data_IF_525125592834
#
_entry.id   IF_525125592834
#
_cell.length_a   1.000
_cell.length_b   1.000
_cell.length_c   1.000
_cell.angle_alpha   90.00
_cell.angle_beta   90.00
_cell.angle_gamma   90.00
#
_symmetry.space_group_name_H-M   'P 1'
#
loop_
_entity.id
_entity.type
_entity.pdbx_description
1 polymer ?
#
# COMPACT_ATOMS: atom_id res chain seq x y z
N UNK A 1 4.34 78.66 -68.63
CA UNK A 1 3.87 77.43 -69.64
C UNK A 1 4.10 76.08 -69.23
N UNK A 2 4.07 74.99 -68.86
CA UNK A 2 4.65 73.81 -68.84
C UNK A 2 5.02 72.89 -69.59
N UNK A 3 6.17 72.59 -70.39
CA UNK A 3 6.15 71.80 -71.14
C UNK A 3 5.73 69.96 -70.46
N UNK A 4 4.90 69.29 -71.46
CA UNK A 4 4.28 67.91 -71.12
C UNK A 4 5.65 67.59 -71.62
N UNK A 5 6.64 66.94 -70.95
CA UNK A 5 7.16 65.26 -71.60
C UNK A 5 6.79 64.10 -71.18
N UNK A 6 6.29 63.12 -72.00
CA UNK A 6 5.93 61.93 -71.98
C UNK A 6 7.17 61.04 -70.67
N UNK A 7 6.43 60.52 -69.63
CA UNK A 7 7.36 59.26 -69.53
C UNK A 7 8.07 58.63 -69.94
N UNK A 8 9.14 58.24 -69.38
CA UNK A 8 9.78 56.93 -70.15
C UNK A 8 9.26 55.49 -70.24
N UNK A 9 9.09 54.77 -71.51
CA UNK A 9 9.03 53.18 -71.70
C UNK A 9 9.42 52.87 -70.23
N UNK A 10 8.25 51.27 -69.39
CA UNK A 10 8.69 50.94 -68.54
C UNK A 10 9.74 50.40 -68.69
N UNK A 11 10.98 49.87 -68.23
CA UNK A 11 12.19 49.01 -68.30
C UNK A 11 11.76 47.41 -68.03
N UNK A 12 12.29 46.88 -68.99
CA UNK A 12 11.88 45.65 -68.96
C UNK A 12 12.26 44.41 -67.73
N UNK A 13 12.74 44.74 -66.61
CA UNK A 13 13.38 44.27 -65.46
C UNK A 13 12.80 43.91 -64.49
N UNK A 14 11.53 44.40 -64.16
CA UNK A 14 10.50 44.44 -62.76
C UNK A 14 10.04 43.46 -62.54
N UNK A 15 9.74 42.33 -62.97
CA UNK A 15 8.83 41.40 -62.57
C UNK A 15 9.34 39.87 -62.92
N UNK A 16 10.90 39.37 -62.75
CA UNK A 16 10.92 38.05 -62.58
C UNK A 16 11.02 37.88 -61.18
N UNK A 17 10.78 38.82 -60.16
CA UNK A 17 10.60 38.14 -58.53
C UNK A 17 9.37 37.81 -58.01
N UNK A 18 8.36 37.81 -59.30
CA UNK A 18 7.04 37.02 -58.99
C UNK A 18 6.72 35.47 -59.18
N UNK A 19 7.66 35.13 -60.23
CA UNK A 19 7.74 33.70 -60.08
C UNK A 19 8.49 32.86 -59.80
N UNK A 20 9.11 33.30 -58.53
CA UNK A 20 9.90 32.41 -57.53
C UNK A 20 8.84 32.02 -56.19
N UNK A 21 7.31 31.95 -56.03
CA UNK A 21 6.74 31.57 -55.04
C UNK A 21 6.70 29.96 -55.96
N UNK A 22 7.44 28.93 -55.48
CA UNK A 22 7.38 28.15 -55.18
C UNK A 22 5.35 27.36 -55.66
N UNK A 23 5.43 27.09 -56.66
CA UNK A 23 4.11 25.88 -56.99
C UNK A 23 3.65 25.81 -55.06
N UNK A 24 1.88 25.89 -54.59
CA UNK A 24 1.64 25.89 -53.62
C UNK A 24 1.92 24.02 -53.73
N UNK A 25 2.19 23.56 -52.67
CA UNK A 25 2.34 21.81 -52.71
C UNK A 25 0.97 21.48 -53.11
N UNK A 26 0.32 21.15 -53.60
CA UNK A 26 -0.46 20.36 -54.31
C UNK A 26 -0.14 18.85 -53.12
N UNK A 27 -0.06 19.05 -52.11
CA UNK A 27 -0.14 17.45 -51.52
C UNK A 27 -0.95 16.60 -52.17
N UNK A 28 -0.34 15.42 -53.01
CA UNK A 28 -1.27 14.45 -53.69
C UNK A 28 -2.30 14.01 -52.38
N UNK A 29 -3.65 13.82 -52.20
CA UNK A 29 -3.91 13.35 -51.09
C UNK A 29 -3.83 11.96 -51.00
N UNK A 30 -2.80 11.89 -50.19
CA UNK A 30 -2.37 10.74 -49.48
C UNK A 30 -3.88 10.08 -48.49
N UNK A 31 -4.56 9.48 -49.24
CA UNK A 31 -6.04 8.73 -48.41
C UNK A 31 -5.11 8.68 -46.82
N UNK A 32 -5.70 8.94 -45.89
CA UNK A 32 -5.28 9.03 -44.78
C UNK A 32 -4.91 7.38 -44.33
N UNK A 33 -3.97 7.96 -43.65
CA UNK A 33 -2.76 6.37 -43.29
C UNK A 33 -3.53 5.68 -42.36
N UNK A 34 -5.16 6.08 -41.64
CA UNK A 34 -6.15 5.06 -41.33
C UNK A 34 -6.80 3.87 -41.53
N UNK A 35 -6.42 3.87 -42.75
CA UNK A 35 -7.55 2.97 -43.46
C UNK A 35 -6.90 2.00 -43.87
N UNK A 36 -5.04 1.68 -43.76
CA UNK A 36 -4.21 0.27 -44.01
C UNK A 36 -4.26 -0.34 -42.78
N UNK A 37 -4.72 -1.60 -42.91
CA UNK A 37 -4.56 -2.66 -41.99
C UNK A 37 -3.45 -3.42 -42.42
N UNK A 38 -2.44 -3.16 -41.95
CA UNK A 38 -0.77 -3.99 -42.56
C UNK A 38 -1.74 -5.39 -42.31
N UNK A 39 -0.76 -6.45 -43.19
CA UNK A 39 -1.35 -7.61 -43.02
C UNK A 39 -0.18 -8.35 -42.05
N UNK A 40 0.74 -7.78 -41.67
CA UNK A 40 1.84 -8.24 -40.29
C UNK A 40 1.46 -7.77 -39.50
N UNK A 41 1.65 -8.89 -38.55
CA UNK A 41 1.37 -8.71 -37.08
C UNK A 41 2.09 -7.40 -36.66
N UNK A 42 1.07 -6.57 -36.23
CA UNK A 42 1.86 -5.22 -35.86
C UNK A 42 3.08 -5.59 -34.54
N UNK A 43 4.15 -5.13 -34.99
CA UNK A 43 5.01 -4.90 -34.31
C UNK A 43 4.97 -4.88 -32.72
N UNK A 44 5.05 -5.62 -32.00
CA UNK A 44 4.75 -5.10 -30.68
C UNK A 44 6.03 -4.11 -30.10
N UNK A 45 5.36 -3.03 -29.03
CA UNK A 45 6.14 -1.62 -29.00
C UNK A 45 7.20 -2.34 -28.16
N UNK A 46 8.58 -2.10 -28.46
CA UNK A 46 9.94 -2.49 -28.05
C UNK A 46 9.98 -1.46 -26.55
N UNK A 47 8.74 -0.67 -26.65
CA UNK A 47 9.00 0.04 -25.28
C UNK A 47 7.70 -0.22 -24.62
N UNK A 48 6.99 -1.11 -25.06
CA UNK A 48 6.25 -1.78 -24.02
C UNK A 48 6.50 -2.24 -22.62
N UNK A 49 6.18 -1.94 -21.46
CA UNK A 49 6.81 -2.42 -20.64
C UNK A 49 6.42 -4.21 -20.63
N UNK A 50 7.34 -4.70 -20.60
CA UNK A 50 7.26 -5.77 -20.29
C UNK A 50 6.78 -6.20 -19.09
N UNK A 51 5.16 -6.78 -19.53
CA UNK A 51 4.10 -6.94 -18.18
C UNK A 51 4.93 -8.63 -17.68
N UNK A 52 5.94 -8.63 -16.88
CA UNK A 52 6.56 -9.93 -16.52
C UNK A 52 4.69 -10.76 -15.71
N UNK A 53 4.24 -11.36 -16.26
CA UNK A 53 3.22 -12.33 -15.88
C UNK A 53 3.49 -12.51 -14.17
N UNK A 54 4.25 -12.62 -13.48
CA UNK A 54 4.84 -12.32 -12.01
C UNK A 54 4.89 -11.34 -11.28
N UNK A 55 4.54 -10.23 -12.16
CA UNK A 55 5.27 -8.61 -11.94
C UNK A 55 3.51 -7.79 -11.23
N UNK A 56 2.41 -8.89 -11.71
CA UNK A 56 0.66 -8.47 -11.50
C UNK A 56 0.30 -9.62 -10.22
N UNK A 57 0.98 -10.61 -9.52
CA UNK A 57 0.11 -11.12 -8.26
C UNK A 57 -0.84 -10.22 -7.35
N UNK A 58 -1.83 -10.06 -7.84
CA UNK A 58 -3.13 -8.91 -6.91
C UNK A 58 -2.37 -9.13 -5.39
N UNK A 59 -2.02 -7.98 -4.76
CA UNK A 59 -1.84 -8.53 -3.58
C UNK A 59 -3.06 -8.65 -2.23
N UNK A 60 -4.57 -9.21 -3.15
CA UNK A 60 -5.31 -10.03 -2.64
C UNK A 60 -5.39 -11.43 -2.57
N UNK A 61 -4.27 -11.76 -3.24
CA UNK A 61 -3.97 -13.38 -3.40
C UNK A 61 -3.17 -13.42 -2.42
N UNK A 62 -2.19 -12.83 -1.94
CA UNK A 62 -1.31 -12.83 -0.97
C UNK A 62 -2.31 -12.88 0.13
N UNK A 63 -3.29 -11.80 0.38
CA UNK A 63 -4.18 -11.64 1.44
C UNK A 63 -5.17 -13.25 1.58
N UNK A 64 -5.61 -13.36 0.63
CA UNK A 64 -6.85 -14.71 0.94
C UNK A 64 -5.54 -16.11 0.96
N UNK A 65 -4.53 -16.14 0.52
CA UNK A 65 -3.83 -17.38 1.34
C UNK A 65 -3.39 -17.18 2.75
N UNK A 66 -2.68 -15.89 3.06
CA UNK A 66 -2.46 -15.67 4.53
C UNK A 66 -3.95 -15.87 5.31
N UNK A 67 -4.97 -15.76 4.99
CA UNK A 67 -6.37 -15.87 5.28
C UNK A 67 -6.83 -17.64 5.44
N UNK A 68 -6.50 -18.20 4.34
CA UNK A 68 -6.58 -19.47 4.32
C UNK A 68 -5.56 -20.20 5.17
N UNK A 69 -4.44 -20.02 5.39
CA UNK A 69 -3.70 -20.16 6.24
C UNK A 69 -3.82 -20.04 7.53
N UNK A 70 -4.15 -18.96 7.97
CA UNK A 70 -4.39 -18.80 9.43
C UNK A 70 -6.15 -19.62 9.84
N UNK A 71 -6.58 -19.40 9.13
CA UNK A 71 -7.83 -20.93 9.45
C UNK A 71 -7.35 -22.33 9.34
N UNK A 72 -6.35 -22.89 8.50
CA UNK A 72 -5.91 -24.07 8.72
C UNK A 72 -5.30 -24.25 9.50
N UNK A 73 -4.18 -23.47 9.93
CA UNK A 73 -4.00 -23.05 11.16
C UNK A 73 -4.33 -23.58 12.20
N UNK A 74 -5.47 -23.11 12.53
CA UNK A 74 -6.60 -23.47 13.78
C UNK A 74 -6.09 -24.60 14.60
N UNK A 75 -6.41 -25.65 14.38
CA UNK A 75 -5.66 -26.40 14.84
C UNK A 75 -4.48 -26.58 15.63
N UNK A 76 -3.27 -25.95 16.03
CA UNK A 76 -2.25 -25.51 16.51
C UNK A 76 -2.26 -24.51 17.44
N UNK A 77 -3.54 -23.89 17.55
CA UNK A 77 -3.96 -22.68 18.67
C UNK A 77 -3.08 -23.71 20.40
N UNK A 78 -4.19 -24.58 20.25
CA UNK A 78 -3.65 -25.25 21.82
C UNK A 78 -2.67 -26.14 22.19
N UNK A 79 -2.01 -26.30 21.00
CA UNK A 79 -0.28 -27.10 20.86
C UNK A 79 1.06 -26.44 21.26
N UNK A 80 0.82 -25.63 20.25
CA UNK A 80 1.83 -24.55 19.80
C UNK A 80 1.78 -23.12 19.06
N UNK A 81 0.96 -22.17 20.04
CA UNK A 81 0.88 -20.39 19.71
C UNK A 81 1.55 -19.80 18.42
N UNK A 82 2.96 -20.07 18.98
CA UNK A 82 4.63 -19.23 18.65
C UNK A 82 4.54 -20.04 16.74
N UNK A 83 4.40 -21.26 17.10
CA UNK A 83 4.57 -21.98 15.64
C UNK A 83 3.13 -21.69 14.49
N UNK A 84 2.35 -21.07 14.96
CA UNK A 84 1.30 -20.57 14.69
C UNK A 84 1.38 -19.75 14.18
N UNK A 85 1.84 -18.38 15.24
CA UNK A 85 2.15 -16.95 14.96
C UNK A 85 2.90 -17.03 13.90
N UNK A 86 4.50 -17.85 14.05
CA UNK A 86 5.05 -17.69 12.95
C UNK A 86 5.33 -17.90 11.20
N UNK A 87 4.37 -18.82 11.13
CA UNK A 87 4.18 -19.14 9.68
C UNK A 87 3.47 -18.28 9.18
N UNK A 88 2.34 -17.75 9.96
CA UNK A 88 1.12 -16.85 9.59
C UNK A 88 1.57 -15.58 8.80
N UNK A 89 2.60 -14.98 9.85
CA UNK A 89 3.28 -13.78 9.79
C UNK A 89 4.52 -13.88 8.44
N UNK A 90 5.29 -15.30 8.73
CA UNK A 90 6.13 -15.54 8.03
C UNK A 90 5.66 -15.31 6.48
N UNK A 91 4.41 -15.84 6.14
CA UNK A 91 4.10 -16.13 4.99
C UNK A 91 3.51 -14.35 4.42
N UNK A 92 2.98 -13.72 5.20
CA UNK A 92 2.18 -12.22 5.28
C UNK A 92 3.22 -11.59 4.90
N UNK A 93 4.69 -11.37 6.05
CA UNK A 93 5.96 -10.88 5.81
C UNK A 93 6.70 -10.91 4.39
N UNK A 94 7.02 -12.37 4.04
CA UNK A 94 7.44 -12.79 2.82
C UNK A 94 6.54 -12.21 1.33
N UNK A 95 5.51 -11.61 1.20
CA UNK A 95 4.74 -11.14 0.57
C UNK A 95 4.94 -9.59 0.18
N UNK A 96 5.13 -9.27 1.73
CA UNK A 96 5.14 -7.88 2.21
C UNK A 96 6.86 -7.55 1.34
N UNK A 97 8.04 -8.72 1.52
CA UNK A 97 9.49 -8.60 1.29
C UNK A 97 9.26 -8.40 -0.61
N UNK A 98 8.90 -9.47 -0.69
CA UNK A 98 8.92 -9.85 -2.61
C UNK A 98 8.08 -8.87 -2.96
N UNK A 99 7.20 -7.80 -2.45
CA UNK A 99 6.45 -6.90 -3.22
C UNK A 99 7.45 -5.37 -3.21
N UNK A 100 7.87 -5.53 -1.73
CA UNK A 100 9.30 -4.33 -1.15
C UNK A 100 10.35 -4.58 -2.60
N UNK A 101 10.89 -5.74 -3.08
CA UNK A 101 12.02 -6.11 -3.84
C UNK A 101 11.37 -6.06 -5.33
N UNK A 102 10.43 -6.21 -5.55
CA UNK A 102 9.70 -5.93 -6.96
C UNK A 102 9.45 -4.47 -7.44
N UNK A 103 9.54 -3.68 -6.38
CA UNK A 103 9.16 -2.66 -6.23
C UNK A 103 7.66 -1.95 -6.35
N UNK A 104 6.78 -2.63 -6.55
CA UNK A 104 4.92 -2.64 -6.20
C UNK A 104 4.84 -2.15 -4.79
N UNK A 105 5.60 -1.95 -3.91
CA UNK A 105 5.76 -1.51 -2.56
C UNK A 105 5.81 0.31 -2.48
N UNK A 106 5.20 0.89 -1.59
CA UNK A 106 5.46 2.14 -1.10
C UNK A 106 7.22 2.16 -0.88
N UNK A 107 7.56 2.88 -1.52
CA UNK A 107 9.48 3.12 -0.94
C UNK A 107 9.38 3.60 0.62
N UNK A 108 10.36 2.99 1.48
CA UNK A 108 10.23 4.23 2.74
C UNK A 108 11.20 5.48 2.34
N UNK A 109 10.64 6.33 1.87
CA UNK A 109 11.17 7.52 1.42
C UNK A 109 11.73 8.33 3.02
N UNK A 110 13.20 9.20 2.85
CA UNK A 110 13.32 10.04 4.10
C UNK A 110 12.31 10.56 5.02
N UNK A 111 11.57 9.94 5.78
CA UNK A 111 10.62 9.90 6.88
C UNK A 111 11.29 11.29 7.69
N UNK A 112 10.92 12.40 7.81
CA UNK A 112 11.37 12.96 8.99
C UNK A 112 11.28 12.51 10.36
N UNK A 113 12.12 12.80 10.83
CA UNK A 113 12.43 12.18 12.83
C UNK A 113 11.11 13.03 13.37
N UNK A 114 10.59 13.95 13.07
CA UNK A 114 9.58 14.25 13.59
C UNK A 114 8.34 13.60 12.96
N UNK A 115 7.95 13.06 11.78
CA UNK A 115 6.87 12.16 11.91
C UNK A 115 7.09 10.62 12.37
N UNK A 116 8.23 10.16 12.47
CA UNK A 116 8.57 9.30 13.71
C UNK A 116 7.71 9.29 14.53
N UNK A 117 7.96 10.60 15.50
CA UNK A 117 7.70 10.67 16.84
C UNK A 117 6.13 10.37 16.88
N UNK A 118 5.28 11.69 15.57
CA UNK A 118 4.03 11.52 15.57
C UNK A 118 3.55 10.08 15.53
N UNK A 119 4.03 9.29 14.87
CA UNK A 119 3.81 7.76 14.95
C UNK A 119 3.58 7.34 16.44
N UNK A 120 4.93 7.34 17.18
CA UNK A 120 4.96 7.45 19.11
C UNK A 120 3.52 7.82 19.66
N UNK A 121 3.40 9.09 19.33
CA UNK A 121 2.39 9.87 19.50
C UNK A 121 0.82 9.00 19.56
N UNK A 122 0.77 9.04 18.07
CA UNK A 122 -0.51 8.43 17.92
C UNK A 122 -0.65 7.16 18.38
N UNK A 123 0.51 5.98 18.51
CA UNK A 123 0.38 4.73 19.48
C UNK A 123 -0.11 4.93 20.75
N UNK A 124 0.30 5.83 21.87
CA UNK A 124 0.04 6.20 22.53
C UNK A 124 -0.90 6.85 23.17
N UNK A 125 -1.47 7.49 22.49
CA UNK A 125 -2.84 8.21 22.30
C UNK A 125 -3.97 7.29 22.07
N UNK A 126 -3.45 6.01 21.32
CA UNK A 126 -4.60 5.32 21.01
C UNK A 126 -4.56 3.93 22.28
N UNK A 127 -3.24 3.94 22.56
CA UNK A 127 -3.32 2.36 23.58
C UNK A 127 -3.89 3.06 25.03
N UNK A 128 -3.27 4.33 25.59
CA UNK A 128 -3.15 4.87 27.04
C UNK A 128 -4.77 4.90 27.29
N UNK A 129 -5.56 5.13 26.89
CA UNK A 129 -7.40 5.03 27.41
C UNK A 129 -7.62 3.47 27.03
N UNK A 130 -7.15 2.61 26.01
CA UNK A 130 -7.52 1.13 26.78
C UNK A 130 -7.09 0.63 27.84
N UNK A 131 -6.01 0.95 28.43
CA UNK A 131 -4.92 0.50 29.47
C UNK A 131 -6.01 0.78 30.60
N UNK A 132 -5.85 2.12 30.25
CA UNK A 132 -7.21 2.81 31.86
C UNK A 132 -7.96 2.08 31.87
N UNK A 133 -9.08 2.11 31.08
CA UNK A 133 -10.40 1.88 31.49
C UNK A 133 -10.35 0.37 31.02
N UNK A 134 -9.18 -0.74 30.34
CA UNK A 134 -9.62 -2.47 30.06
C UNK A 134 -8.65 -3.00 30.59
N UNK A 135 -7.65 -2.88 31.30
CA UNK A 135 -6.62 -3.18 31.24
C UNK A 135 -6.36 -4.71 31.81
N UNK A 136 -7.46 -4.97 33.11
CA UNK A 136 -8.01 -6.17 33.67
C UNK A 136 -8.36 -7.32 32.30
N UNK A 137 -8.83 -6.49 31.57
CA UNK A 137 -9.34 -7.54 30.29
C UNK A 137 -8.24 -7.98 29.47
N UNK A 138 -7.28 -6.67 29.22
CA UNK A 138 -6.34 -6.47 27.97
C UNK A 138 -5.34 -7.89 28.75
N UNK A 139 -5.47 -7.73 29.93
CA UNK A 139 -4.22 -8.54 30.90
C UNK A 139 -4.75 -10.08 30.64
N UNK A 140 -5.93 -10.39 30.99
CA UNK A 140 -6.07 -11.73 30.38
C UNK A 140 -6.34 -12.13 29.17
N UNK A 141 -6.24 -11.10 27.79
CA UNK A 141 -5.98 -11.60 26.60
C UNK A 141 -4.96 -11.47 26.48
N UNK A 142 -4.14 -10.62 26.89
CA UNK A 142 -2.88 -10.92 26.40
C UNK A 142 -2.04 -12.39 27.22
N UNK A 143 -2.31 -12.79 28.02
CA UNK A 143 -2.00 -13.99 28.50
C UNK A 143 -2.48 -15.19 27.77
N UNK A 144 -3.70 -15.36 27.31
CA UNK A 144 -4.31 -16.31 26.67
C UNK A 144 -3.70 -16.04 24.64
N UNK A 145 -3.81 -14.97 24.20
CA UNK A 145 -2.88 -14.84 23.37
C UNK A 145 -1.32 -15.55 23.01
N UNK A 146 -1.16 -15.36 23.80
CA UNK A 146 0.87 -15.49 23.99
C UNK A 146 1.05 -17.01 25.19
N UNK A 147 -0.18 -17.47 25.15
CA UNK A 147 0.11 -18.89 26.17
C UNK A 147 1.58 -19.10 25.98
N UNK A 148 1.93 -19.76 27.26
CA UNK A 148 3.01 -20.76 26.64
C UNK A 148 4.51 -20.15 26.42
N UNK A 149 4.48 -18.56 26.02
CA UNK A 149 5.35 -17.95 25.52
C UNK A 149 6.57 -17.38 26.46
N UNK A 150 7.85 -17.23 26.71
CA UNK A 150 8.32 -16.20 27.07
C UNK A 150 8.84 -14.79 27.39
N UNK A 151 8.55 -14.10 28.06
CA UNK A 151 8.27 -12.59 27.53
C UNK A 151 9.38 -12.00 26.97
N UNK A 152 10.81 -12.59 26.29
CA UNK A 152 11.63 -12.23 25.41
C UNK A 152 11.13 -12.36 23.93
N UNK A 153 10.47 -13.55 23.82
CA UNK A 153 9.72 -13.93 22.95
C UNK A 153 8.50 -13.11 22.40
N UNK A 154 7.71 -13.03 23.22
CA UNK A 154 6.18 -11.86 23.06
C UNK A 154 7.06 -10.77 22.52
N UNK A 155 7.86 -10.05 23.06
CA UNK A 155 8.47 -8.75 22.75
C UNK A 155 9.31 -9.06 21.64
N UNK A 156 9.61 -9.60 21.16
CA UNK A 156 10.39 -10.16 19.50
C UNK A 156 9.24 -9.83 18.81
N UNK A 157 7.87 -10.87 18.77
CA UNK A 157 7.06 -10.42 18.12
C UNK A 157 6.54 -9.41 18.20
N UNK A 158 6.32 -8.79 19.15
CA UNK A 158 5.16 -7.30 19.29
C UNK A 158 6.24 -6.54 18.92
N UNK A 159 7.44 -6.55 18.38
CA UNK A 159 8.35 -5.17 18.11
C UNK A 159 9.02 -5.50 16.39
N UNK A 160 9.11 -6.55 16.19
CA UNK A 160 9.88 -7.40 15.04
C UNK A 160 8.65 -8.03 14.22
N UNK A 161 7.96 -8.66 14.40
CA UNK A 161 7.63 -10.21 13.45
C UNK A 161 6.14 -9.16 13.46
N UNK A 162 4.95 -9.25 14.14
CA UNK A 162 4.07 -8.68 13.59
C UNK A 162 3.98 -7.18 12.94
N UNK A 163 4.53 -6.55 13.75
CA UNK A 163 4.50 -5.15 12.86
C UNK A 163 5.10 -4.96 11.73
N UNK A 164 6.54 -5.58 11.63
CA UNK A 164 6.75 -5.61 10.24
C UNK A 164 6.09 -6.18 9.52
N UNK A 165 5.51 -7.09 9.25
CA UNK A 165 5.16 -8.04 8.21
C UNK A 165 3.41 -7.46 7.88
N UNK A 166 2.68 -7.03 8.91
CA UNK A 166 1.54 -5.80 9.07
C UNK A 166 1.84 -4.53 8.50
N UNK A 167 2.58 -4.08 8.62
CA UNK A 167 2.86 -2.41 8.05
C UNK A 167 3.37 -3.21 6.39
N UNK A 168 4.27 -3.82 6.32
CA UNK A 168 4.93 -4.08 4.75
C UNK A 168 3.42 -4.62 4.11
N UNK A 169 2.73 -5.18 4.66
CA UNK A 169 1.94 -6.30 3.82
C UNK A 169 0.74 -4.74 3.61
N UNK A 170 0.10 -4.53 4.58
CA UNK A 170 -1.24 -3.73 4.59
C UNK A 170 -1.34 -2.41 3.98
N UNK A 171 0.29 -1.81 4.70
CA UNK A 171 0.20 -0.28 4.77
C UNK A 171 1.41 -0.42 3.28
N UNK A 172 2.10 -0.99 3.33
CA UNK A 172 3.52 -0.82 2.03
C UNK A 172 2.81 -1.78 1.02
N UNK A 173 2.08 -2.76 0.62
CA UNK A 173 1.62 -3.14 -0.81
C UNK A 173 0.28 -2.50 -0.88
N UNK A 174 -0.58 -3.22 0.23
CA UNK A 174 -2.14 -2.83 -0.30
C UNK A 174 -2.69 -1.44 -0.32
N UNK A 175 -2.39 -0.67 0.34
CA UNK A 175 -2.62 0.88 0.71
C UNK A 175 -2.47 1.76 -0.92
N UNK A 176 -0.82 0.68 -1.25
CA UNK A 176 -0.34 1.81 -2.49
C UNK A 176 -1.56 1.28 -3.58
N UNK A 177 -2.14 0.65 -3.64
CA UNK A 177 -3.08 -0.17 -5.07
C UNK A 177 -4.63 -0.25 -4.46
N UNK A 178 -5.17 0.07 -3.28
CA UNK A 178 -6.28 0.28 -3.08
C UNK A 178 -6.58 1.27 -1.98
N UNK A 179 -7.58 2.17 -1.76
CA UNK A 179 -8.61 2.62 -1.29
C UNK A 179 -8.32 2.33 0.20
N UNK A 180 -7.87 3.85 0.69
CA UNK A 180 -7.43 3.81 2.20
C UNK A 180 -8.62 2.81 3.40
N UNK A 181 -10.21 3.05 3.02
CA UNK A 181 -10.98 2.45 3.67
C UNK A 181 -10.90 0.78 3.95
N UNK A 182 -10.71 0.52 1.87
CA UNK A 182 -10.73 -0.88 2.09
C UNK A 182 -9.40 -1.74 2.85
N UNK A 183 -8.56 -0.96 3.23
CA UNK A 183 -6.76 -1.78 3.54
C UNK A 183 -7.51 -1.81 5.11
N UNK A 184 -8.27 -0.75 5.83
CA UNK A 184 -8.83 -0.63 7.29
C UNK A 184 -9.24 -1.71 7.42
N UNK A 185 -10.70 -1.96 6.64
CA UNK A 185 -11.27 -3.24 6.88
C UNK A 185 -10.87 -4.65 6.42
N UNK A 186 -9.58 -4.45 5.73
CA UNK A 186 -9.41 -5.83 5.50
C UNK A 186 -8.35 -6.02 6.77
N UNK A 187 -7.58 -4.83 7.20
CA UNK A 187 -6.66 -5.32 8.69
C UNK A 187 -7.07 -5.59 9.59
N UNK A 188 -8.73 -4.81 9.56
CA UNK A 188 -9.19 -4.95 11.09
C UNK A 188 -9.96 -6.77 10.96
N UNK A 189 -10.47 -7.33 9.37
CA UNK A 189 -10.69 -8.68 9.30
C UNK A 189 -9.79 -9.70 9.67
N UNK A 190 -8.36 -9.30 9.10
CA UNK A 190 -7.20 -9.97 9.53
C UNK A 190 -7.22 -10.39 11.12
N UNK A 191 -7.23 -9.15 11.88
CA UNK A 191 -6.89 -9.04 13.08
C UNK A 191 -7.78 -9.81 13.81
N UNK A 192 -8.89 -9.44 13.42
CA UNK A 192 -10.30 -10.48 14.39
C UNK A 192 -10.24 -12.15 13.78
N UNK A 193 -9.46 -12.39 12.75
CA UNK A 193 -9.41 -13.86 12.58
C UNK A 193 -8.19 -14.09 13.00
N UNK A 194 -6.87 -13.37 13.35
CA UNK A 194 -5.90 -13.86 14.67
C UNK A 194 -5.88 -14.17 15.75
N UNK A 195 -7.05 -13.12 16.49
CA UNK A 195 -7.08 -12.87 17.88
C UNK A 195 -8.07 -13.41 18.19
N UNK A 196 -9.61 -13.22 17.71
CA UNK A 196 -10.78 -13.94 18.10
C UNK A 196 -10.77 -15.22 18.35
N UNK A 197 -10.33 -16.45 17.80
CA UNK A 197 -10.15 -17.91 18.20
C UNK A 197 -9.70 -17.77 19.62
N UNK A 198 -8.72 -17.03 19.70
CA UNK A 198 -8.03 -16.83 21.65
C UNK A 198 -8.84 -15.90 22.16
N UNK A 199 -9.90 -15.61 21.88
CA UNK A 199 -11.01 -14.83 22.92
C UNK A 199 -12.33 -15.94 22.94
N UNK A 200 -12.17 -16.20 23.97
CA UNK A 200 -13.63 -17.47 23.97
C UNK A 200 -14.86 -16.55 23.43
N UNK A 201 -15.07 -15.80 22.27
CA UNK A 201 -15.79 -14.92 22.36
C UNK A 201 -16.93 -15.39 21.74
N UNK A 202 -17.60 -16.49 22.01
CA UNK A 202 -19.56 -16.86 22.30
C UNK A 202 -18.87 -17.00 23.85
N UNK A 203 -18.27 -17.20 24.37
CA UNK A 203 -18.63 -17.19 25.91
C UNK A 203 -18.67 -15.45 26.36
N UNK A 204 -18.24 -14.54 26.12
CA UNK A 204 -17.78 -13.19 26.26
C UNK A 204 -17.99 -12.51 25.16
N UNK A 205 -19.47 -12.04 24.97
CA UNK A 205 -20.06 -11.42 23.75
C UNK A 205 -19.64 -9.80 23.75
N UNK A 206 -19.55 -9.40 24.85
CA UNK A 206 -19.22 -7.89 24.78
C UNK A 206 -17.92 -7.34 25.19
N UNK A 207 -17.31 -8.56 25.44
CA UNK A 207 -15.73 -8.30 25.71
C UNK A 207 -15.08 -8.38 24.09
N UNK A 208 -16.05 -9.41 23.14
CA UNK A 208 -15.35 -9.30 21.76
C UNK A 208 -15.66 -8.19 20.92
N UNK A 209 -17.27 -7.42 21.23
CA UNK A 209 -17.47 -6.38 20.56
C UNK A 209 -16.45 -5.13 21.06
N UNK A 210 -15.97 -4.77 22.06
CA UNK A 210 -15.32 -3.77 22.77
C UNK A 210 -13.44 -4.18 22.09
N UNK A 211 -13.27 -5.47 22.11
CA UNK A 211 -12.12 -5.63 21.23
C UNK A 211 -11.86 -5.70 20.05
N UNK A 212 -13.09 -6.32 19.37
CA UNK A 212 -13.31 -6.06 18.24
C UNK A 212 -13.37 -4.62 17.09
N UNK A 213 -14.44 -3.46 18.33
CA UNK A 213 -14.14 -2.60 17.70
C UNK A 213 -12.92 -1.60 17.70
N UNK A 214 -11.76 -1.55 19.42
CA UNK A 214 -10.60 -1.18 19.55
C UNK A 214 -9.55 -1.84 17.97
N UNK A 215 -9.86 -3.16 17.72
CA UNK A 215 -9.16 -3.95 16.31
C UNK A 215 -9.30 -2.79 15.07
N UNK A 216 -10.52 -2.18 14.93
CA UNK A 216 -11.27 -1.83 13.73
C UNK A 216 -10.22 -0.31 13.74
N UNK A 217 -10.49 0.08 15.39
CA UNK A 217 -9.97 1.76 15.22
C UNK A 217 -8.32 1.68 14.76
N UNK A 218 -7.71 0.83 15.95
CA UNK A 218 -6.42 0.90 15.25
C UNK A 218 -6.15 0.34 14.17
N UNK A 219 -6.74 -0.66 13.24
CA UNK A 219 -6.48 -0.78 11.93
C UNK A 219 -6.60 0.79 10.87
N UNK A 220 -7.62 1.43 11.27
CA UNK A 220 -8.10 2.43 10.79
C UNK A 220 -6.71 3.72 10.86
N UNK A 221 -6.83 3.94 12.03
CA UNK A 221 -5.53 4.47 12.67
C UNK A 221 -4.00 4.46 12.22
N UNK A 222 -3.96 3.09 11.90
CA UNK A 222 -2.37 2.95 11.47
C UNK A 222 -2.15 2.89 10.10
N UNK A 223 -3.37 2.65 9.03
CA UNK A 223 -3.75 3.24 7.84
C UNK A 223 -3.36 5.26 7.71
N UNK A 224 -4.25 6.01 8.60
CA UNK A 224 -4.03 7.17 8.55
C UNK A 224 -2.99 7.58 8.92
N UNK A 225 -1.95 7.17 9.70
CA UNK A 225 -0.36 7.50 10.44
C UNK A 225 -0.12 7.11 8.80
N UNK A 226 0.16 5.85 8.22
CA UNK A 226 0.76 5.96 7.05
C UNK A 226 0.68 7.14 6.17
N UNK A 227 -0.91 7.42 5.60
CA UNK A 227 -1.24 8.41 4.73
C UNK A 227 -0.88 9.63 5.20
N UNK A 228 -0.52 10.02 6.45
CA UNK A 228 -0.10 11.44 6.75
C UNK A 228 1.15 11.95 6.88
N UNK A 229 1.93 10.67 7.49
CA UNK A 229 3.11 10.90 8.38
C UNK A 229 4.44 9.83 7.71
N UNK A 230 3.76 8.99 7.08
CA UNK A 230 4.68 7.86 6.44
C UNK A 230 5.01 5.99 6.62
N UNK A 231 5.76 5.67 6.17
CA UNK A 231 5.54 4.11 6.64
C UNK A 231 6.29 3.88 7.69
N UNK A 232 7.22 3.99 7.99
CA UNK A 232 8.24 4.05 9.29
C UNK A 232 7.57 4.56 10.43
N UNK A 233 6.17 5.99 10.29
CA UNK A 233 5.58 6.41 11.58
C UNK A 233 4.13 5.20 11.59
N UNK A 234 3.86 4.74 11.05
CA UNK A 234 2.60 3.63 10.88
C UNK A 234 3.30 2.24 11.52
N UNK A 235 4.81 2.40 11.68
CA UNK A 235 4.96 0.92 11.98
C UNK A 235 5.89 1.68 13.05
N UNK A 236 5.69 2.38 13.89
CA UNK A 236 6.46 2.48 14.92
C UNK A 236 5.32 2.83 15.74
N UNK A 237 4.13 3.66 15.34
CA UNK A 237 2.60 3.91 15.91
C UNK A 237 1.93 2.17 16.44
N UNK A 238 2.32 1.32 15.46
CA UNK A 238 2.11 -0.19 15.37
C UNK A 238 2.78 -0.88 16.46
N UNK A 239 3.86 -0.66 16.93
CA UNK A 239 5.19 -1.06 18.11
C UNK A 239 4.58 -0.53 19.19
N UNK A 240 4.46 0.88 18.99
CA UNK A 240 3.80 1.08 20.31
C UNK A 240 2.65 0.84 20.80
N UNK A 241 1.50 1.23 19.90
CA UNK A 241 0.30 0.45 20.17
C UNK A 241 0.38 -1.14 20.97
N UNK A 242 1.47 -1.68 20.13
CA UNK A 242 1.16 -3.17 20.65
C UNK A 242 2.16 -3.78 22.07
N UNK A 243 2.77 -2.67 22.12
CA UNK A 243 3.55 -2.69 23.25
C UNK A 243 2.74 -2.03 24.59
N UNK A 244 2.28 -1.01 24.54
CA UNK A 244 1.14 -0.55 25.19
C UNK A 244 0.18 -1.15 25.81
N UNK A 245 -0.81 -1.93 24.51
CA UNK A 245 -1.86 -2.76 24.67
C UNK A 245 -1.88 -4.42 25.20
N UNK A 246 -0.48 -5.07 24.91
CA UNK A 246 -0.48 -6.43 24.71
C UNK A 246 1.27 -6.93 26.14
N UNK A 247 1.96 -6.01 25.93
CA UNK A 247 3.33 -6.53 26.50
C UNK A 247 3.14 -5.45 27.56
N UNK A 248 2.75 -4.53 28.06
CA UNK A 248 2.40 -3.84 29.62
C UNK A 248 1.73 -4.38 30.41
N UNK A 249 0.46 -4.92 30.07
CA UNK A 249 -0.55 -5.79 30.37
C UNK A 249 0.33 -6.93 31.33
N UNK A 250 1.01 -7.77 30.53
CA UNK A 250 1.87 -9.06 30.11
C UNK A 250 2.64 -9.06 31.36
N UNK A 251 3.39 -7.66 32.09
CA UNK A 251 4.03 -7.58 32.96
C UNK A 251 3.52 -7.59 34.11
#
# INVERSE_FOLDING_TARGET
MPTFYPDPPPSPNDDWRKSQQPPPLVDPAYPDEDDWESPFAKKVDENAPVTYRGAASDPVFGYLIAVALSIGLMPLIPTDPALRYTLVWAVMGGFGVLAWLLGNSGRIWMDTPENLGWGIVFGLILGVPFVLFGGNTLQQTAQRIFTGMKPGETLAFLIFVMPTAETLFFRGVLQETRRFWLVGILGAIWSMLVFFPMIDAPRYPAVALIIGTALVLMNFMYCYVRQRNGLAAAWLCQIVASLVLLFLPLL
#
